data_IF_024452674097
#
_entry.id   IF_024452674097
#
_cell.length_a   1.000
_cell.length_b   1.000
_cell.length_c   1.000
_cell.angle_alpha   90.00
_cell.angle_beta   90.00
_cell.angle_gamma   90.00
#
_symmetry.space_group_name_H-M   'P 1'
#
loop_
_entity.id
_entity.type
_entity.pdbx_description
1 polymer ?
#
# COMPACT_ATOMS: atom_id res chain seq x y z
N UNK A 1 6.41 -11.33 -6.56
CA UNK A 1 5.77 -10.75 -5.44
C UNK A 1 4.84 -12.10 -5.29
N UNK A 2 4.61 -12.54 -4.21
CA UNK A 2 3.59 -13.26 -3.68
C UNK A 2 2.14 -12.67 -4.06
N UNK A 3 1.00 -13.63 -4.13
CA UNK A 3 -0.13 -13.46 -4.90
C UNK A 3 -0.99 -12.57 -3.99
N UNK A 4 -0.43 -12.97 -2.54
CA UNK A 4 -1.33 -12.24 -1.52
C UNK A 4 -1.11 -10.95 -1.28
N UNK A 5 0.21 -10.53 -1.58
CA UNK A 5 1.04 -9.17 -1.81
C UNK A 5 0.69 -8.50 -2.80
N UNK A 6 0.57 -9.47 -4.17
CA UNK A 6 0.07 -8.32 -5.18
C UNK A 6 -1.30 -8.36 -5.44
N UNK A 7 -2.57 -9.29 -4.17
CA UNK A 7 -3.75 -7.97 -4.29
C UNK A 7 -4.04 -7.33 -3.20
N UNK A 8 -3.50 -7.28 -2.44
CA UNK A 8 -3.08 -6.22 -1.10
C UNK A 8 -3.03 -5.13 -2.03
N UNK A 9 -1.84 -4.79 -2.92
CA UNK A 9 -1.59 -3.78 -3.85
C UNK A 9 -2.56 -4.19 -5.10
N UNK A 10 -3.11 -4.50 -5.39
CA UNK A 10 -4.48 -4.12 -6.25
C UNK A 10 -5.31 -3.18 -5.51
N UNK A 11 -6.18 -4.07 -4.36
CA UNK A 11 -6.76 -3.18 -3.44
C UNK A 11 -6.26 -1.41 -3.21
N UNK A 12 -5.15 -1.34 -2.80
CA UNK A 12 -4.50 -0.17 -2.28
C UNK A 12 -4.85 0.75 -4.07
N UNK A 13 -4.08 -0.04 -5.42
CA UNK A 13 -4.39 0.75 -6.49
C UNK A 13 -5.60 1.24 -7.10
N UNK A 14 -6.34 0.09 -6.37
CA UNK A 14 -8.02 1.14 -6.48
C UNK A 14 -8.70 2.53 -6.45
N UNK A 15 -7.34 3.01 -5.08
CA UNK A 15 -8.08 4.18 -4.52
C UNK A 15 -7.26 5.78 -5.16
N UNK A 16 -7.92 6.61 -5.01
CA UNK A 16 -7.33 7.24 -5.29
C UNK A 16 -5.99 8.34 -5.58
N UNK A 17 -4.68 7.08 -6.27
CA UNK A 17 -3.59 6.83 -6.40
C UNK A 17 -3.09 8.30 -7.34
N UNK A 18 -3.58 9.34 -7.55
CA UNK A 18 -3.39 10.28 -8.23
C UNK A 18 -3.06 11.55 -7.11
N UNK A 19 -3.82 11.29 -5.89
CA UNK A 19 -3.43 12.30 -5.07
C UNK A 19 -2.34 12.08 -4.07
N UNK A 20 -1.40 12.95 -3.89
CA UNK A 20 -0.21 12.65 -2.99
C UNK A 20 -0.33 12.19 -1.26
N UNK A 21 -1.77 12.10 -1.05
CA UNK A 21 -2.26 11.91 0.52
C UNK A 21 -3.56 11.38 -0.13
N UNK A 22 -3.73 9.90 0.21
CA UNK A 22 -4.54 8.87 0.45
C UNK A 22 -6.32 9.81 1.21
N UNK A 23 -7.55 9.83 0.75
CA UNK A 23 -8.39 10.36 1.69
C UNK A 23 -8.37 9.40 2.94
N UNK A 24 -8.82 9.82 4.02
CA UNK A 24 -8.95 9.19 5.47
C UNK A 24 -9.46 8.01 5.70
N UNK A 25 -10.57 7.51 4.81
CA UNK A 25 -11.33 5.81 4.92
C UNK A 25 -10.03 5.18 3.71
N UNK A 26 -9.64 5.50 2.59
CA UNK A 26 -8.31 4.73 1.78
C UNK A 26 -7.29 4.93 3.11
N UNK A 27 -6.70 5.66 3.54
CA UNK A 27 -5.53 5.50 4.73
C UNK A 27 -5.62 4.64 5.37
N UNK A 28 -7.25 4.82 6.22
CA UNK A 28 -7.44 3.67 6.71
C UNK A 28 -7.60 2.15 6.52
N UNK A 29 -8.05 2.18 5.70
CA UNK A 29 -8.43 0.85 4.60
C UNK A 29 -7.01 0.48 4.02
N UNK A 30 -5.95 0.95 3.70
CA UNK A 30 -4.81 0.19 3.35
C UNK A 30 -4.09 0.34 4.60
N UNK A 31 -3.85 1.12 5.68
CA UNK A 31 -3.59 0.55 6.99
C UNK A 31 -4.02 -0.74 7.34
N UNK A 32 -5.78 -0.86 7.44
CA UNK A 32 -5.89 -2.14 7.75
C UNK A 32 -5.38 -3.65 7.08
N UNK A 33 -5.29 -3.45 5.33
CA UNK A 33 -5.12 -4.53 5.30
C UNK A 33 -2.89 -4.49 5.48
N UNK A 34 -2.38 -3.76 5.27
CA UNK A 34 -1.16 -3.75 5.36
C UNK A 34 -0.66 -4.66 6.93
N UNK A 35 -1.43 -4.33 7.89
CA UNK A 35 -1.67 -4.44 9.42
C UNK A 35 -2.06 -5.76 9.28
N UNK A 36 -2.64 -6.85 8.32
CA UNK A 36 -3.37 -7.87 8.49
C UNK A 36 -2.23 -8.81 8.27
N UNK A 37 -2.10 -8.46 6.83
CA UNK A 37 -0.89 -9.37 6.16
C UNK A 37 0.49 -9.61 6.93
N UNK A 38 0.92 -8.34 8.15
CA UNK A 38 1.94 -8.96 8.65
C UNK A 38 1.39 -9.59 10.19
N UNK A 39 0.31 -9.14 10.66
CA UNK A 39 -0.10 -10.42 11.69
C UNK A 39 -0.08 -11.88 10.80
N UNK A 40 -0.90 -11.68 9.65
CA UNK A 40 -0.65 -12.93 8.97
C UNK A 40 0.98 -13.65 8.59
N UNK A 41 2.16 -12.68 8.68
CA UNK A 41 3.30 -13.23 8.90
C UNK A 41 4.09 -12.82 7.57
N UNK A 42 3.10 -12.37 6.94
CA UNK A 42 3.48 -12.00 5.25
C UNK A 42 2.81 -10.48 4.86
N UNK A 43 4.36 -9.49 5.85
CA UNK A 43 4.49 -8.22 5.34
C UNK A 43 4.52 -7.60 3.91
N UNK A 44 3.93 -6.30 3.66
CA UNK A 44 4.05 -5.49 2.53
C UNK A 44 5.27 -5.30 2.43
N UNK A 45 6.55 -5.74 1.69
CA UNK A 45 7.78 -4.91 2.05
C UNK A 45 7.35 -3.30 1.20
N UNK A 46 8.84 -2.61 1.95
CA UNK A 46 8.45 -1.32 1.28
C UNK A 46 8.78 -1.23 -0.13
N UNK A 47 9.82 -2.22 -0.85
CA UNK A 47 10.18 -2.47 -1.98
C UNK A 47 8.99 -2.46 -3.01
N UNK A 48 8.38 -3.50 -2.44
CA UNK A 48 7.02 -3.81 -3.47
C UNK A 48 6.24 -3.16 -3.15
N UNK A 49 5.84 -1.97 -2.58
CA UNK A 49 5.21 -0.95 -2.42
C UNK A 49 5.57 0.13 -3.81
N UNK A 50 6.61 0.22 -3.87
CA UNK A 50 7.77 0.80 -4.47
C UNK A 50 8.11 0.86 -5.84
N UNK A 51 7.63 -0.75 -6.56
CA UNK A 51 7.80 -1.66 -7.36
C UNK A 51 6.65 -1.28 -8.18
N UNK A 52 5.62 -1.50 -7.29
CA UNK A 52 4.30 -1.46 -7.50
C UNK A 52 3.43 -0.04 -8.22
N UNK A 53 3.97 0.86 -7.21
CA UNK A 53 4.02 2.59 -7.37
C UNK A 53 4.37 3.12 -8.28
N UNK A 54 5.65 2.66 -9.16
CA UNK A 54 6.66 3.04 -10.06
C UNK A 54 5.50 2.10 -11.36
N UNK A 55 5.36 1.26 -11.49
CA UNK A 55 4.57 -0.22 -12.39
C UNK A 55 3.26 0.86 -12.89
N UNK A 56 2.47 0.84 -12.05
CA UNK A 56 0.88 1.24 -11.83
C UNK A 56 0.67 3.25 -12.18
N UNK A 57 2.07 3.75 -11.85
CA UNK A 57 2.45 5.48 -11.94
C UNK A 57 1.26 5.96 -11.26
N UNK A 58 1.55 5.61 -9.66
CA UNK A 58 0.54 6.10 -8.23
C UNK A 58 1.33 7.10 -8.23
N UNK A 59 1.22 8.43 -7.77
CA UNK A 59 1.51 9.65 -7.12
C UNK A 59 2.54 9.29 -6.01
N UNK A 60 3.65 10.00 -6.60
CA UNK A 60 5.18 9.31 -5.58
C UNK A 60 5.03 9.66 -3.66
N UNK A 61 3.97 10.70 -4.07
CA UNK A 61 3.65 10.87 -2.15
C UNK A 61 2.46 9.97 -1.63
N UNK A 62 1.72 9.61 -2.54
CA UNK A 62 0.50 8.60 -2.53
C UNK A 62 1.29 7.33 -1.72
N UNK A 63 2.45 6.72 -2.50
CA UNK A 63 3.63 5.99 -2.81
C UNK A 63 4.40 5.62 -1.27
N UNK A 64 5.05 6.55 -0.87
CA UNK A 64 5.47 7.08 0.40
C UNK A 64 4.63 7.21 1.63
N UNK A 65 3.12 7.21 1.74
CA UNK A 65 2.18 7.53 2.69
C UNK A 65 2.00 6.09 2.81
N UNK A 66 1.62 5.02 1.67
CA UNK A 66 1.51 3.76 1.87
C UNK A 66 2.83 3.64 2.77
N UNK A 67 3.55 3.30 2.28
CA UNK A 67 5.02 2.56 2.51
C UNK A 67 5.45 3.43 4.13
N UNK A 68 4.86 4.07 4.38
CA UNK A 68 4.76 4.60 5.77
C UNK A 68 3.65 4.08 6.66
N UNK A 69 2.51 3.53 6.37
CA UNK A 69 1.49 3.08 6.74
C UNK A 69 2.04 1.61 6.90
N UNK A 70 2.54 0.55 6.44
CA UNK A 70 3.22 -0.56 6.62
C UNK A 70 4.21 -0.73 7.39
N UNK A 71 4.88 0.07 8.19
CA UNK A 71 6.08 0.50 9.11
C UNK A 71 5.52 0.71 10.54
N UNK A 72 4.12 1.49 10.51
CA UNK A 72 3.59 1.52 11.75
C UNK A 72 3.71 0.59 12.50
N UNK A 73 3.75 0.90 13.97
CA UNK A 73 3.98 -0.55 15.20
C UNK A 73 2.46 -1.00 15.30
#
# INVERSE_FOLDING_TARGET
>A
MPAVIDKALDFIGGMNTSEPVPQSMDESTAKGILNYLKELGTPVSSAAVTERGQHDGWNAGFTDKVRQLGRAR
#
